data_IF_793703381055
#
_entry.id   IF_793703381055
#
_cell.length_a   1.000
_cell.length_b   1.000
_cell.length_c   1.000
_cell.angle_alpha   90.00
_cell.angle_beta   90.00
_cell.angle_gamma   90.00
#
_symmetry.space_group_name_H-M   'P 1'
#
loop_
_entity.id
_entity.type
_entity.pdbx_description
1 polymer ?
#
# COMPACT_ATOMS: atom_id res chain seq x y z
N UNK A 1 -19.48 -13.52 -16.10
CA UNK A 1 -19.33 -14.42 -17.01
C UNK A 1 -18.24 -15.41 -16.53
N UNK A 2 -17.00 -15.55 -16.31
CA UNK A 2 -15.64 -15.71 -16.07
C UNK A 2 -15.63 -16.16 -15.05
N UNK A 3 -16.42 -15.79 -13.42
CA UNK A 3 -16.08 -16.09 -12.32
C UNK A 3 -17.13 -17.08 -12.06
N UNK A 4 -18.36 -17.15 -13.27
CA UNK A 4 -19.12 -18.87 -13.11
C UNK A 4 -18.78 -19.84 -13.87
N UNK A 5 -17.41 -19.54 -14.39
CA UNK A 5 -17.37 -20.67 -15.44
C UNK A 5 -16.48 -21.88 -14.36
N UNK A 6 -15.56 -23.07 -15.63
CA UNK A 6 -15.35 -24.10 -14.86
C UNK A 6 -13.54 -23.87 -14.96
N UNK A 7 -13.21 -22.52 -15.34
CA UNK A 7 -11.71 -22.50 -15.62
C UNK A 7 -11.80 -22.42 -14.03
N UNK A 8 -10.59 -22.50 -14.07
CA UNK A 8 -9.53 -21.77 -12.58
C UNK A 8 -9.17 -20.12 -12.86
N UNK A 9 -9.33 -18.87 -12.07
CA UNK A 9 -8.55 -18.13 -12.32
C UNK A 9 -7.59 -17.60 -11.19
N UNK A 10 -7.19 -16.40 -11.52
CA UNK A 10 -6.07 -16.67 -10.85
C UNK A 10 -5.98 -14.42 -11.06
N UNK A 11 -6.50 -13.80 -9.84
CA UNK A 11 -7.15 -14.39 -8.69
C UNK A 11 -8.86 -14.58 -9.13
N UNK A 12 -9.83 -15.59 -8.40
CA UNK A 12 -10.67 -15.41 -8.44
C UNK A 12 -11.21 -14.06 -7.46
N UNK A 13 -12.72 -13.87 -7.57
CA UNK A 13 -13.29 -12.65 -6.76
C UNK A 13 -13.40 -12.68 -5.66
N UNK A 14 -13.19 -13.72 -4.81
CA UNK A 14 -12.88 -14.09 -3.30
C UNK A 14 -11.65 -13.37 -3.48
N UNK A 15 -10.77 -13.91 -3.83
CA UNK A 15 -9.13 -13.57 -3.81
C UNK A 15 -8.67 -12.46 -4.12
N UNK A 16 -9.51 -11.89 -5.22
CA UNK A 16 -9.35 -9.94 -5.00
C UNK A 16 -9.70 -9.45 -4.16
N UNK A 17 -11.06 -9.43 -3.72
CA UNK A 17 -11.53 -8.79 -2.43
C UNK A 17 -10.82 -9.10 -1.43
N UNK A 18 -9.82 -10.26 -0.67
CA UNK A 18 -9.18 -10.62 0.04
C UNK A 18 -8.25 -9.78 -0.20
N UNK A 19 -7.65 -8.65 -1.08
CA UNK A 19 -6.79 -8.06 -1.63
C UNK A 19 -7.49 -6.35 -1.44
N UNK A 20 -7.79 -6.47 -0.79
CA UNK A 20 -8.39 -4.86 -0.44
C UNK A 20 -8.00 -4.65 0.94
N UNK A 21 -7.81 -2.82 0.60
CA UNK A 21 -7.34 -2.29 1.81
C UNK A 21 -7.99 -2.60 3.31
N UNK A 22 -9.05 -2.73 3.15
CA UNK A 22 -10.40 -2.57 4.23
C UNK A 22 -10.19 -4.36 4.96
N UNK A 23 -9.50 -5.11 4.18
CA UNK A 23 -9.59 -6.39 4.29
C UNK A 23 -8.01 -6.60 4.99
N UNK A 24 -7.30 -5.53 4.41
CA UNK A 24 -6.15 -5.85 5.37
C UNK A 24 -6.23 -4.88 6.78
N UNK A 25 -6.60 -3.57 6.55
CA UNK A 25 -7.22 -3.14 7.74
C UNK A 25 -7.81 -4.16 8.71
N UNK A 26 -8.75 -4.73 8.85
CA UNK A 26 -9.17 -5.68 10.04
C UNK A 26 -8.78 -6.91 10.21
N UNK A 27 -7.71 -7.69 8.93
CA UNK A 27 -6.88 -8.24 9.70
C UNK A 27 -5.71 -8.12 10.07
N UNK A 28 -5.72 -6.71 10.56
CA UNK A 28 -4.58 -6.18 11.65
C UNK A 28 -5.37 -6.11 12.96
N UNK A 29 -6.67 -6.83 13.22
CA UNK A 29 -7.06 -6.81 14.19
C UNK A 29 -6.74 -8.33 14.72
N UNK A 30 -6.95 -8.61 16.48
CA UNK A 30 -5.50 -9.40 16.86
C UNK A 30 -5.04 -10.63 16.62
N UNK A 31 -4.18 -11.12 15.29
CA UNK A 31 -3.82 -11.96 15.16
C UNK A 31 -2.54 -12.44 14.85
N UNK A 32 -1.83 -13.73 16.17
CA UNK A 32 -0.42 -13.35 16.96
C UNK A 32 0.75 -13.40 16.00
N UNK A 33 0.49 -14.01 14.48
CA UNK A 33 1.81 -14.87 13.94
C UNK A 33 2.33 -13.72 13.08
N UNK A 34 1.76 -13.03 12.29
CA UNK A 34 2.31 -12.06 11.33
C UNK A 34 2.22 -10.24 11.70
N UNK A 35 2.18 -10.32 12.81
CA UNK A 35 1.72 -8.42 13.68
C UNK A 35 2.82 -7.89 13.60
N UNK A 36 4.15 -8.35 13.84
CA UNK A 36 5.16 -7.57 13.37
C UNK A 36 5.70 -6.67 12.21
N UNK A 37 4.74 -7.87 11.20
CA UNK A 37 4.97 -7.19 10.19
C UNK A 37 3.73 -6.07 9.44
N UNK A 38 2.88 -5.81 10.40
CA UNK A 38 1.91 -4.48 10.20
C UNK A 38 2.17 -3.32 10.70
N UNK A 39 1.97 -2.00 9.87
CA UNK A 39 2.04 -0.91 9.98
C UNK A 39 0.60 -0.38 11.18
N UNK A 40 0.38 0.72 12.01
CA UNK A 40 -1.11 1.29 12.28
C UNK A 40 -1.92 1.18 11.05
N UNK A 41 -2.98 0.45 11.19
CA UNK A 41 -4.17 0.46 10.23
C UNK A 41 -5.31 0.67 10.86
N UNK A 42 -6.21 1.36 10.71
CA UNK A 42 -6.91 2.45 11.18
C UNK A 42 -8.46 2.81 10.38
N UNK A 43 -9.84 1.76 10.67
CA UNK A 43 -11.15 1.76 10.45
C UNK A 43 -11.26 3.51 9.96
N UNK A 44 -11.79 3.82 8.57
CA UNK A 44 -12.58 5.48 9.17
C UNK A 44 -13.81 5.19 9.30
N UNK A 45 -14.77 3.92 9.67
CA UNK A 45 -16.13 3.42 9.68
C UNK A 45 -16.61 4.48 10.73
N UNK A 46 -18.04 4.73 10.49
CA UNK A 46 -18.99 5.70 11.58
C UNK A 46 -18.93 5.32 12.92
N UNK A 47 -18.84 5.82 13.68
CA UNK A 47 -18.51 5.73 14.87
C UNK A 47 -16.95 6.14 15.42
N UNK A 48 -17.39 5.86 17.12
CA UNK A 48 -16.48 6.16 18.03
C UNK A 48 -14.99 6.23 17.81
N UNK A 49 -14.78 4.87 17.28
CA UNK A 49 -13.21 4.25 16.42
C UNK A 49 -12.98 5.22 15.18
N UNK A 50 -13.98 5.22 14.28
CA UNK A 50 -13.35 5.96 13.05
C UNK A 50 -13.35 7.43 13.15
N UNK A 51 -14.19 8.41 14.02
CA UNK A 51 -13.82 9.67 14.49
C UNK A 51 -12.64 10.19 15.17
N UNK A 52 -12.07 9.23 16.06
CA UNK A 52 -10.58 9.32 16.33
C UNK A 52 -9.83 9.68 15.34
N UNK A 53 -10.04 8.14 14.24
CA UNK A 53 -9.16 7.84 13.42
C UNK A 53 -9.49 9.14 12.32
N UNK A 54 -10.39 10.28 12.48
CA UNK A 54 -10.60 10.98 11.51
C UNK A 54 -9.62 12.38 12.05
N UNK A 55 -9.45 12.71 13.35
CA UNK A 55 -9.43 13.50 14.16
C UNK A 55 -7.68 13.68 13.72
N UNK A 56 -6.97 11.86 14.30
CA UNK A 56 -5.60 12.03 13.69
C UNK A 56 -5.37 12.14 12.71
N UNK A 57 -5.78 11.85 11.20
CA UNK A 57 -5.57 12.51 10.37
C UNK A 57 -5.55 13.72 10.24
N UNK A 58 -6.36 14.19 10.29
CA UNK A 58 -6.55 15.78 10.15
C UNK A 58 -5.11 16.85 11.25
N UNK A 59 -4.98 16.35 12.10
CA UNK A 59 -3.99 16.67 13.17
C UNK A 59 -2.68 16.15 12.39
N UNK A 60 -2.70 15.54 12.16
CA UNK A 60 -1.30 14.97 11.36
C UNK A 60 -1.07 14.46 10.15
N UNK A 61 -1.17 14.92 9.29
CA UNK A 61 -1.49 14.51 7.55
C UNK A 61 -0.37 13.91 7.13
N UNK A 62 1.25 14.56 7.42
CA UNK A 62 1.78 14.08 7.25
C UNK A 62 2.72 12.43 7.42
N UNK A 63 1.83 12.02 8.87
CA UNK A 63 2.23 10.49 9.39
C UNK A 63 1.04 9.85 9.37
N UNK A 64 0.58 9.88 8.09
CA UNK A 64 -0.67 8.87 7.31
C UNK A 64 -0.56 9.16 5.85
N UNK A 65 -1.12 7.73 5.29
CA UNK A 65 -1.80 7.69 4.06
C UNK A 65 -3.33 7.00 4.07
N UNK A 66 -4.31 8.12 3.29
CA UNK A 66 -5.26 7.44 2.97
C UNK A 66 -5.55 6.78 1.77
N UNK A 67 -5.87 5.91 2.27
CA UNK A 67 -6.23 4.90 1.04
C UNK A 67 -7.53 4.70 0.51
N UNK A 68 -7.95 4.56 -0.36
CA UNK A 68 -9.36 4.00 -1.48
C UNK A 68 -9.36 2.60 -1.34
N UNK A 69 -10.17 2.22 -1.83
CA UNK A 69 -10.13 0.59 -1.83
C UNK A 69 -9.61 0.54 -3.39
N UNK A 70 -8.59 0.92 -3.91
CA UNK A 70 -8.29 0.63 -5.02
C UNK A 70 -6.71 0.18 -5.16
N UNK A 71 -6.72 -0.58 -6.31
CA UNK A 71 -5.02 -0.79 -6.49
C UNK A 71 -4.38 0.06 -7.43
N UNK A 72 -3.07 -0.51 -7.14
CA UNK A 72 -2.19 0.58 -7.98
C UNK A 72 -1.89 1.59 -7.16
N UNK A 73 -1.12 3.02 -7.69
CA UNK A 73 -0.72 4.50 -7.02
C UNK A 73 -2.10 4.95 -7.21
N UNK A 74 -3.26 5.08 -6.09
CA UNK A 74 -4.09 6.00 -5.82
C UNK A 74 -4.23 6.58 -4.53
N UNK A 75 -3.05 6.34 -3.45
CA UNK A 75 -2.91 6.61 -2.39
C UNK A 75 -2.61 8.03 -2.13
N UNK A 76 -3.33 8.57 -1.07
CA UNK A 76 -3.74 10.43 -1.26
C UNK A 76 -2.70 10.52 0.27
N UNK A 77 -1.92 11.50 0.50
CA UNK A 77 -1.38 12.12 1.26
C UNK A 77 -1.28 13.65 1.54
N UNK A 78 -0.64 13.94 2.81
CA UNK A 78 -0.64 15.43 3.23
C UNK A 78 -1.91 16.07 3.32
N UNK A 79 -2.35 17.34 2.60
CA UNK A 79 -2.76 18.36 2.44
C UNK A 79 -4.21 17.63 1.43
N UNK A 80 -4.11 16.71 0.84
CA UNK A 80 -5.28 16.28 0.06
C UNK A 80 -5.55 15.07 0.98
N UNK A 81 -5.31 14.95 1.88
CA UNK A 81 -5.95 14.28 2.84
C UNK A 81 -6.65 14.25 3.32
N UNK A 82 -5.72 15.74 3.83
CA UNK A 82 -6.98 16.67 4.67
C UNK A 82 -8.57 17.05 4.04
N UNK A 83 -8.37 17.66 2.94
CA UNK A 83 -9.29 17.92 1.67
C UNK A 83 -10.53 17.02 1.75
N UNK A 84 -10.02 15.60 1.50
CA UNK A 84 -11.08 14.42 1.07
C UNK A 84 -11.27 14.33 2.47
N UNK A 85 -10.80 13.98 3.70
CA UNK A 85 -11.77 13.89 5.01
C UNK A 85 -12.26 14.91 5.71
N UNK A 86 -12.58 16.35 5.23
CA UNK A 86 -12.97 17.00 5.33
C UNK A 86 -14.43 17.29 4.42
N UNK A 87 -14.15 16.49 3.31
CA UNK A 87 -14.91 16.89 2.43
C UNK A 87 -16.19 15.71 2.90
N UNK A 88 -15.73 14.15 3.07
CA UNK A 88 -16.56 13.17 3.71
C UNK A 88 -16.52 13.22 5.32
N UNK A 89 -16.08 13.91 6.19
CA UNK A 89 -16.29 13.83 7.47
C UNK A 89 -17.66 13.18 8.73
N UNK A 90 -18.56 13.54 7.84
CA UNK A 90 -19.99 13.40 8.43
C UNK A 90 -20.71 12.61 7.40
N UNK A 91 -20.19 12.30 6.06
CA UNK A 91 -21.10 11.03 5.45
C UNK A 91 -20.46 9.65 5.21
N UNK A 92 -20.86 8.50 5.04
CA UNK A 92 -21.18 7.16 4.90
C UNK A 92 -19.45 7.02 3.64
N UNK A 93 -19.59 7.56 3.05
CA UNK A 93 -18.35 7.57 1.95
C UNK A 93 -17.15 7.68 2.30
N UNK A 94 -16.78 8.38 3.86
CA UNK A 94 -15.30 7.97 4.67
C UNK A 94 -15.15 6.55 4.62
N UNK A 95 -16.07 5.62 4.64
CA UNK A 95 -15.80 4.02 4.56
C UNK A 95 -15.34 3.71 3.52
N UNK A 96 -14.98 4.22 2.53
CA UNK A 96 -14.79 3.73 1.23
C UNK A 96 -13.16 3.80 1.20
N UNK A 97 -12.64 4.58 2.40
CA UNK A 97 -11.16 4.71 2.76
C UNK A 97 -10.63 4.05 3.96
N UNK A 98 -9.64 3.71 4.11
CA UNK A 98 -8.81 3.15 5.37
C UNK A 98 -7.84 4.36 5.59
N UNK A 99 -7.39 4.26 6.85
CA UNK A 99 -6.08 5.48 7.14
C UNK A 99 -5.17 4.06 7.52
N UNK A 100 -3.68 4.36 7.22
CA UNK A 100 -2.37 3.57 7.45
C UNK A 100 -1.54 4.55 7.86
N UNK A 101 -0.50 4.17 8.75
CA UNK A 101 0.80 5.08 9.30
C UNK A 101 1.53 5.08 8.10
N UNK A 102 2.16 6.40 7.91
CA UNK A 102 3.11 6.40 6.80
C UNK A 102 4.12 5.56 6.93
N UNK A 103 4.71 4.57 6.30
CA UNK A 103 6.33 3.83 6.65
C UNK A 103 7.40 4.88 6.52
N UNK A 104 8.36 5.34 7.18
CA UNK A 104 9.58 5.77 6.60
C UNK A 104 10.67 5.34 6.70
N UNK A 105 11.21 4.71 6.08
CA UNK A 105 12.31 3.83 5.33
C UNK A 105 13.71 4.78 5.63
N UNK A 106 14.62 3.90 5.77
CA UNK A 106 16.25 4.52 5.95
C UNK A 106 16.79 5.09 4.43
N UNK A 107 16.53 6.26 4.45
CA UNK A 107 17.35 6.74 2.98
C UNK A 107 18.17 6.22 2.40
N UNK A 108 18.71 6.14 1.34
CA UNK A 108 20.02 5.42 1.00
C UNK A 108 20.44 6.38 -0.29
N UNK A 109 21.21 6.47 -0.81
CA UNK A 109 22.13 7.44 -2.09
C UNK A 109 22.14 6.40 -3.15
N UNK A 110 21.70 6.10 -3.93
CA UNK A 110 21.56 5.46 -5.68
C UNK A 110 21.70 6.49 -6.67
N UNK A 111 22.10 5.66 -7.98
CA UNK A 111 22.10 6.70 -9.02
C UNK A 111 20.69 5.82 -9.75
N UNK A 112 19.86 6.41 -9.99
CA UNK A 112 18.26 6.01 -11.15
C UNK A 112 18.78 6.23 -12.52
N UNK A 113 18.76 5.27 -13.38
CA UNK A 113 18.73 5.30 -14.86
C UNK A 113 17.28 5.46 -15.29
N UNK A 114 17.10 6.65 -16.06
CA UNK A 114 15.86 6.80 -16.59
C UNK A 114 16.30 7.07 -18.49
N UNK A 115 15.60 6.59 -19.48
CA UNK A 115 15.87 7.42 -20.59
C UNK A 115 15.84 8.68 -20.55
N UNK A 116 16.62 8.84 -21.48
CA UNK A 116 16.90 10.52 -21.58
C UNK A 116 16.81 11.34 -20.13
N UNK A 117 17.31 10.94 -19.32
CA UNK A 117 17.00 11.77 -17.78
C UNK A 117 18.68 11.78 -17.86
N UNK A 118 19.59 12.88 -17.07
CA UNK A 118 20.80 12.75 -16.59
C UNK A 118 21.22 11.59 -15.66
N UNK A 119 22.49 11.00 -15.63
CA UNK A 119 22.30 10.13 -14.14
C UNK A 119 23.16 10.69 -13.22
N UNK A 120 22.39 11.11 -11.92
CA UNK A 120 22.90 11.64 -11.03
C UNK A 120 22.26 11.08 -9.50
N UNK A 121 23.41 10.98 -8.87
CA UNK A 121 23.19 10.76 -7.38
C UNK A 121 22.17 11.37 -6.54
N UNK A 122 21.17 10.28 -6.13
CA UNK A 122 19.62 10.91 -5.42
C UNK A 122 19.78 10.42 -4.35
N UNK A 123 18.79 10.78 -2.90
CA UNK A 123 18.38 10.14 -1.93
C UNK A 123 16.96 9.49 -2.41
N UNK A 124 17.25 7.36 -2.28
CA UNK A 124 16.40 6.79 -2.34
C UNK A 124 15.20 6.19 -1.54
N UNK A 125 14.49 5.73 -1.48
CA UNK A 125 13.68 4.61 -0.66
C UNK A 125 13.05 3.47 -1.43
N UNK A 126 13.31 2.15 -0.83
CA UNK A 126 13.53 1.09 -1.42
C UNK A 126 11.99 0.38 -1.24
N UNK A 127 11.22 -0.45 -1.79
CA UNK A 127 9.96 -0.83 -1.14
C UNK A 127 10.40 -2.71 -1.56
N UNK A 128 10.67 -3.28 -0.63
CA UNK A 128 10.45 -5.16 -1.17
C UNK A 128 9.11 -5.71 -1.44
N UNK A 129 9.17 -6.65 -2.65
CA UNK A 129 8.03 -6.80 -2.85
C UNK A 129 8.77 -8.82 -2.57
N UNK A 130 7.54 -9.95 -2.09
CA UNK A 130 7.83 -10.83 -2.34
C UNK A 130 6.68 -11.69 -3.10
N UNK A 131 7.22 -12.28 -4.04
CA UNK A 131 6.04 -12.98 -4.62
C UNK A 131 5.69 -14.25 -3.84
N UNK A 132 4.71 -14.68 -3.62
CA UNK A 132 3.96 -16.00 -3.25
C UNK A 132 2.97 -17.03 -4.29
N UNK A 133 3.22 -18.27 -4.42
CA UNK A 133 2.60 -18.60 -5.15
C UNK A 133 1.65 -19.69 -4.25
N UNK A 134 0.72 -19.79 -4.51
CA UNK A 134 -0.24 -20.92 -4.29
C UNK A 134 -1.03 -21.55 -4.61
N UNK A 135 -1.16 -22.80 -4.93
CA UNK A 135 -2.25 -24.22 -5.58
C UNK A 135 -2.47 -24.60 -4.47
N UNK A 136 -4.43 -24.98 -4.35
CA UNK A 136 -5.04 -25.35 -3.42
C UNK A 136 -4.92 -26.55 -3.20
N UNK A 137 -4.24 -27.41 -4.13
CA UNK A 137 -4.24 -28.67 -4.26
C UNK A 137 -2.75 -29.31 -4.05
N UNK A 138 -1.54 -28.53 -4.24
CA UNK A 138 -0.14 -28.57 -3.32
C UNK A 138 0.69 -27.30 -3.43
N UNK A 139 0.31 -26.57 -1.85
CA UNK A 139 1.27 -25.94 -2.10
C UNK A 139 3.08 -26.04 -2.52
N UNK A 140 3.16 -24.64 -3.49
CA UNK A 140 4.49 -24.69 -4.08
C UNK A 140 5.42 -23.79 -3.35
N UNK A 141 6.41 -23.88 -2.82
CA UNK A 141 6.54 -22.50 -1.91
C UNK A 141 8.10 -22.24 -2.69
N UNK A 142 8.59 -20.56 -3.32
CA UNK A 142 9.41 -20.46 -4.06
C UNK A 142 8.93 -18.72 -3.77
N UNK A 143 10.28 -18.83 -2.96
CA UNK A 143 9.84 -16.94 -3.03
C UNK A 143 11.03 -16.59 -3.80
N UNK A 144 10.34 -15.70 -4.73
CA UNK A 144 10.97 -14.84 -5.78
C UNK A 144 11.04 -13.29 -5.16
N UNK A 145 11.48 -12.16 -5.38
CA UNK A 145 11.85 -11.10 -4.83
C UNK A 145 11.66 -9.80 -6.03
N UNK A 146 11.26 -8.81 -5.36
CA UNK A 146 11.19 -7.51 -6.16
C UNK A 146 11.88 -6.44 -5.55
N UNK A 147 12.77 -5.83 -5.66
CA UNK A 147 13.15 -4.64 -5.05
C UNK A 147 12.77 -3.27 -6.27
N UNK A 148 12.10 -2.40 -5.60
CA UNK A 148 11.48 -1.13 -6.71
C UNK A 148 12.55 0.13 -6.03
N UNK A 149 12.93 0.68 -6.18
CA UNK A 149 13.42 2.13 -5.69
C UNK A 149 12.96 3.09 -6.55
N UNK A 150 12.99 4.35 -5.54
CA UNK A 150 12.05 5.57 -6.31
C UNK A 150 13.09 6.75 -5.53
N UNK A 151 12.87 7.91 -6.11
CA UNK A 151 13.54 9.32 -5.24
C UNK A 151 12.70 9.69 -4.47
N UNK A 152 13.30 10.05 -3.23
CA UNK A 152 12.75 10.48 -2.31
C UNK A 152 11.61 11.87 -2.16
N UNK A 153 11.73 12.48 -3.19
CA UNK A 153 10.60 13.04 -3.22
C UNK A 153 9.12 12.98 -4.17
N UNK A 154 9.27 11.75 -4.16
CA UNK A 154 7.87 10.95 -4.47
C UNK A 154 7.30 10.46 -3.24
N UNK A 155 5.84 10.97 -3.18
CA UNK A 155 5.28 9.90 -2.39
C UNK A 155 5.12 8.26 -2.87
N UNK A 156 4.03 8.00 -4.03
CA UNK A 156 3.90 6.88 -4.55
C UNK A 156 5.06 5.96 -5.12
N UNK A 157 5.13 4.92 -5.79
CA UNK A 157 6.12 3.81 -5.90
C UNK A 157 6.08 3.11 -7.16
N UNK A 158 5.24 3.07 -7.68
CA UNK A 158 4.80 2.01 -9.46
C UNK A 158 5.76 2.48 -9.93
N UNK A 159 5.78 1.12 -10.62
CA UNK A 159 7.24 1.17 -11.70
C UNK A 159 5.94 1.36 -13.21
N UNK A 160 5.25 0.93 -13.44
CA UNK A 160 4.47 1.07 -14.90
C UNK A 160 3.94 2.21 -14.82
N UNK A 161 4.15 3.45 -13.71
CA UNK A 161 3.51 4.40 -13.63
C UNK A 161 5.15 5.62 -13.64
N UNK A 162 6.17 5.00 -14.02
CA UNK A 162 8.05 5.41 -14.32
C UNK A 162 8.06 6.73 -12.99
N UNK A 163 7.20 6.10 -11.96
CA UNK A 163 7.87 6.60 -10.73
C UNK A 163 9.25 5.83 -10.22
N UNK A 164 8.99 4.80 -9.64
CA UNK A 164 9.87 3.88 -9.01
C UNK A 164 10.63 2.99 -10.65
N UNK A 165 12.10 2.46 -9.76
CA UNK A 165 12.83 2.05 -10.68
C UNK A 165 12.90 0.14 -10.17
N UNK A 166 13.69 -0.31 -11.43
CA UNK A 166 13.76 -2.14 -10.94
C UNK A 166 15.19 -2.15 -9.74
N UNK A 167 15.09 -2.55 -8.68
CA UNK A 167 16.23 -2.77 -8.22
C UNK A 167 16.62 -4.37 -7.71
N UNK A 168 17.66 -4.59 -7.37
CA UNK A 168 17.97 -5.62 -6.48
C UNK A 168 18.38 -5.76 -5.17
N UNK A 169 17.94 -6.34 -3.79
CA UNK A 169 18.77 -6.17 -2.39
C UNK A 169 20.03 -6.39 -2.67
N UNK A 170 20.88 -5.90 -1.65
CA UNK A 170 22.04 -6.43 -1.31
C UNK A 170 22.04 -6.33 0.17
N UNK A 171 22.18 -7.82 0.25
CA UNK A 171 22.21 -8.27 1.98
C UNK A 171 23.90 -7.73 2.27
N UNK A 172 23.68 -7.14 3.67
CA UNK A 172 24.53 -6.40 4.20
C UNK A 172 24.24 -6.96 5.65
#
# INVERSE_FOLDING_TARGET
>A
MMERSLAVKCPNISTHLAGTKKVQQELARPMDQIRDTFAGLYTLDMGPEGDKTMVMALVKPDQFVLKPQREGILHIYGAESCQVLEGVKQSTERMAYILMDKVQPCPVHNYLLKLRMPLELRTCLSDLGVFGVYVMYRPRHGARHLLRTKNDDHTDGGVAAGVALLDNPLLV
#
